data_IF_589619116862
#
_entry.id   IF_589619116862
#
_cell.length_a   1.000
_cell.length_b   1.000
_cell.length_c   1.000
_cell.angle_alpha   90.00
_cell.angle_beta   90.00
_cell.angle_gamma   90.00
#
_symmetry.space_group_name_H-M   'P 1'
#
loop_
_entity.id
_entity.type
_entity.pdbx_description
1 polymer ?
#
# COMPACT_ATOMS: atom_id res chain seq x y z
N UNK A 1 6.06 -9.68 4.21
CA UNK A 1 7.37 -9.93 3.69
C UNK A 1 7.70 -9.71 2.76
N UNK A 2 7.17 -7.93 2.67
CA UNK A 2 8.01 -7.22 1.38
C UNK A 2 9.49 -6.52 2.25
N UNK A 3 9.55 -6.63 3.19
CA UNK A 3 10.80 -6.65 3.73
C UNK A 3 12.30 -7.36 2.90
N UNK A 4 11.74 -8.80 2.41
CA UNK A 4 12.03 -9.35 1.62
C UNK A 4 12.18 -9.38 0.12
N UNK A 5 11.45 -8.33 -0.03
CA UNK A 5 11.59 -7.89 -1.96
C UNK A 5 12.86 -7.26 -2.27
N UNK A 6 13.07 -7.78 -3.36
CA UNK A 6 14.56 -8.14 -4.49
C UNK A 6 14.98 -9.16 -4.14
N UNK A 7 14.59 -10.21 -3.15
CA UNK A 7 15.34 -11.69 -2.92
C UNK A 7 14.33 -12.52 -2.96
N UNK A 8 13.18 -12.62 -2.92
CA UNK A 8 12.09 -13.15 -2.49
C UNK A 8 11.33 -13.49 -3.77
N UNK A 9 11.24 -14.58 -4.13
CA UNK A 9 10.47 -14.97 -5.92
C UNK A 9 10.53 -13.84 -6.59
N UNK A 10 12.05 -13.79 -7.10
CA UNK A 10 12.25 -12.55 -7.96
C UNK A 10 11.09 -12.59 -9.43
N UNK A 11 10.91 -13.57 -10.11
CA UNK A 11 10.52 -13.81 -11.08
C UNK A 11 8.82 -13.00 -11.09
N UNK A 12 8.05 -13.45 -9.66
CA UNK A 12 6.85 -12.95 -9.24
C UNK A 12 6.82 -11.31 -9.15
N UNK A 13 7.70 -10.97 -8.08
CA UNK A 13 8.23 -9.49 -7.71
C UNK A 13 8.83 -8.69 -7.63
N UNK A 14 10.02 -9.16 -9.03
CA UNK A 14 11.03 -8.16 -9.47
C UNK A 14 11.99 -8.17 -8.64
N UNK A 15 13.00 -7.28 -8.88
CA UNK A 15 15.05 -7.72 -8.30
C UNK A 15 14.56 -6.20 -7.44
N UNK A 16 13.92 -4.93 -7.38
CA UNK A 16 13.95 -4.08 -7.14
C UNK A 16 13.72 -4.64 -5.30
N UNK A 17 14.23 -3.87 -4.69
CA UNK A 17 14.11 -3.59 -3.20
C UNK A 17 13.32 -2.73 -2.59
N UNK A 18 12.53 -2.53 -1.22
CA UNK A 18 12.18 -1.96 -0.57
C UNK A 18 12.40 -0.53 -0.27
N UNK A 19 13.80 -0.55 -0.10
CA UNK A 19 14.52 0.88 -0.28
C UNK A 19 14.40 1.93 -1.39
N UNK A 20 14.86 1.04 -2.81
CA UNK A 20 14.68 1.46 -4.16
C UNK A 20 13.35 1.84 -4.42
N UNK A 21 12.16 1.26 -3.69
CA UNK A 21 10.95 2.09 -4.07
C UNK A 21 10.83 3.41 -2.99
N UNK A 22 11.10 3.38 -1.70
CA UNK A 22 11.66 4.01 -0.98
C UNK A 22 11.80 5.90 -1.56
N UNK A 23 12.76 5.09 -2.26
CA UNK A 23 13.76 6.64 -3.19
C UNK A 23 13.16 6.83 -4.18
N UNK A 24 12.63 6.16 -4.87
CA UNK A 24 11.76 6.61 -6.15
C UNK A 24 10.56 7.49 -5.53
N UNK A 25 9.72 7.01 -4.18
CA UNK A 25 8.41 8.02 -4.21
C UNK A 25 9.34 9.29 -3.45
N UNK A 26 10.25 9.19 -2.50
CA UNK A 26 10.34 10.28 -2.10
C UNK A 26 11.14 11.58 -2.99
N UNK A 27 11.76 11.18 -3.97
CA UNK A 27 12.20 12.00 -4.98
C UNK A 27 10.48 12.65 -5.73
N UNK A 28 9.54 11.56 -6.27
CA UNK A 28 8.30 12.30 -6.71
C UNK A 28 7.86 13.29 -5.51
N UNK A 29 7.57 12.99 -4.30
CA UNK A 29 6.78 13.65 -2.85
C UNK A 29 7.84 15.31 -2.81
N UNK A 30 9.29 14.57 -3.18
CA UNK A 30 9.94 16.27 -2.77
C UNK A 30 9.69 17.18 -3.96
N UNK A 31 9.43 16.79 -5.43
CA UNK A 31 9.00 17.51 -6.57
C UNK A 31 7.92 18.08 -6.43
N UNK A 32 6.83 17.33 -5.46
CA UNK A 32 5.51 17.87 -5.23
C UNK A 32 5.50 18.48 -3.73
N UNK A 33 6.63 18.90 -3.11
CA UNK A 33 6.43 19.43 -1.91
C UNK A 33 5.42 18.88 -1.29
N UNK A 34 5.12 17.18 -1.33
CA UNK A 34 4.30 16.18 -0.37
C UNK A 34 5.43 15.94 1.04
N UNK A 35 5.04 15.45 2.21
CA UNK A 35 5.93 14.92 2.69
C UNK A 35 5.33 13.47 2.85
N UNK A 36 6.26 12.64 2.71
CA UNK A 36 5.41 11.02 2.81
C UNK A 36 6.45 9.72 3.68
N UNK A 37 6.09 9.61 4.79
CA UNK A 37 6.45 8.67 5.29
C UNK A 37 6.11 7.11 4.99
N UNK A 38 7.32 6.24 5.48
CA UNK A 38 6.81 4.85 4.87
C UNK A 38 6.94 3.63 5.83
N UNK A 39 6.11 2.95 6.43
CA UNK A 39 6.44 1.77 7.21
C UNK A 39 6.42 0.85 6.33
N UNK A 40 6.56 -0.55 6.99
CA UNK A 40 6.41 -1.93 6.50
C UNK A 40 6.53 -2.50 8.23
N UNK A 41 5.78 -3.75 7.79
CA UNK A 41 5.85 -4.84 9.18
C UNK A 41 5.05 -6.11 8.86
N UNK A 42 5.43 -7.25 9.32
CA UNK A 42 5.03 -8.22 9.03
C UNK A 42 3.62 -8.36 10.43
N UNK A 43 3.50 -7.48 11.62
CA UNK A 43 2.90 -7.70 12.42
C UNK A 43 1.57 -6.68 11.61
N UNK A 44 0.55 -7.53 12.11
CA UNK A 44 -0.60 -7.20 11.49
C UNK A 44 -1.41 -5.78 12.73
N UNK A 45 -1.05 -6.11 13.68
CA UNK A 45 -1.34 -5.31 14.87
C UNK A 45 -0.48 -4.06 14.74
N UNK A 46 0.87 -4.05 14.01
CA UNK A 46 1.75 -2.67 13.97
C UNK A 46 0.88 -1.85 13.12
N UNK A 47 0.64 -2.51 12.37
CA UNK A 47 0.18 -1.78 10.83
C UNK A 47 -1.48 -1.24 11.30
N UNK A 48 -2.05 -1.44 12.18
CA UNK A 48 -3.28 -1.66 12.39
C UNK A 48 -2.80 0.02 13.33
N UNK A 49 -2.23 0.35 14.75
CA UNK A 49 -1.72 1.03 15.34
C UNK A 49 -0.97 2.28 14.56
N UNK A 50 -0.28 2.13 13.59
CA UNK A 50 -0.33 2.77 12.96
C UNK A 50 -0.63 3.50 11.88
N UNK A 51 -1.94 3.13 11.47
CA UNK A 51 -2.85 3.69 10.86
C UNK A 51 -3.83 4.19 11.42
N UNK A 52 -4.61 4.07 13.14
CA UNK A 52 -4.56 4.42 13.87
C UNK A 52 -3.96 6.26 14.04
N UNK A 53 -2.46 5.65 14.56
CA UNK A 53 -1.54 7.06 14.77
C UNK A 53 -1.63 7.87 13.37
N UNK A 54 -1.70 7.48 12.26
CA UNK A 54 -1.85 8.28 10.98
C UNK A 54 -2.99 9.55 11.55
N UNK A 55 -4.54 8.74 11.67
CA UNK A 55 -5.52 9.64 11.79
C UNK A 55 -4.72 10.86 12.69
N UNK A 56 -4.33 10.73 13.81
CA UNK A 56 -3.97 11.88 15.28
C UNK A 56 -2.76 12.36 14.17
N UNK A 57 -2.08 12.35 13.39
CA UNK A 57 -1.21 13.14 13.08
C UNK A 57 -1.16 13.80 11.85
N UNK A 58 -2.22 13.95 11.22
CA UNK A 58 -3.31 14.48 10.19
C UNK A 58 -2.43 14.05 8.95
N UNK A 59 -2.83 12.65 8.76
CA UNK A 59 -1.76 12.34 7.53
C UNK A 59 -3.34 12.09 6.24
N UNK A 60 -3.11 12.56 5.39
CA UNK A 60 -4.31 12.69 4.31
C UNK A 60 -4.48 11.90 3.49
N UNK A 61 -3.71 10.94 3.15
CA UNK A 61 -3.72 9.60 2.52
C UNK A 61 -3.15 8.61 2.33
N UNK A 62 -3.46 7.03 2.48
CA UNK A 62 -2.32 6.22 2.57
C UNK A 62 -2.56 5.49 1.76
N UNK A 63 -1.36 5.12 0.90
CA UNK A 63 -1.10 3.55 0.15
C UNK A 63 -0.78 2.22 0.37
N UNK A 64 -1.61 1.17 0.64
CA UNK A 64 -0.74 0.12 0.93
C UNK A 64 -0.62 -0.95 0.41
N UNK A 65 -0.11 -1.83 0.67
CA UNK A 65 0.48 -2.92 0.06
C UNK A 65 0.20 -3.81 1.02
N UNK A 66 -1.07 -4.04 1.48
CA UNK A 66 -1.29 -5.48 2.49
C UNK A 66 -1.13 -6.76 2.46
N UNK A 67 -0.31 -7.06 1.41
CA UNK A 67 0.18 -8.28 1.11
C UNK A 67 -1.29 -9.13 1.29
N UNK A 68 -0.73 -10.41 1.83
CA UNK A 68 -1.68 -11.85 2.46
C UNK A 68 -3.11 -11.09 3.04
N UNK A 69 -2.63 -9.77 4.22
CA UNK A 69 -4.08 -9.72 5.34
C UNK A 69 -5.01 -8.69 3.80
N UNK A 70 -4.37 -9.03 2.77
CA UNK A 70 -6.24 -8.29 2.45
C UNK A 70 -7.18 -9.51 1.88
N UNK A 71 -6.57 -11.00 2.20
CA UNK A 71 -7.42 -11.51 1.94
C UNK A 71 -7.95 -12.60 3.26
N UNK A 72 -7.18 -12.11 4.16
CA UNK A 72 -7.72 -12.38 5.80
C UNK A 72 -8.14 -11.18 7.42
N UNK A 73 -7.41 -10.02 6.59
CA UNK A 73 -7.89 -9.27 7.94
C UNK A 73 -9.05 -8.01 8.24
N UNK A 74 -10.35 -8.70 9.22
CA UNK A 74 -11.50 -8.03 8.40
C UNK A 74 -10.82 -6.75 10.14
N UNK A 75 -9.67 -6.73 10.86
CA UNK A 75 -9.46 -6.14 12.11
C UNK A 75 -8.61 -4.71 10.93
N UNK A 76 -8.01 -4.65 9.86
CA UNK A 76 -7.45 -4.36 8.88
C UNK A 76 -8.55 -3.30 8.28
N UNK A 77 -9.39 -3.99 7.95
CA UNK A 77 -10.96 -3.40 7.21
C UNK A 77 -11.27 -2.29 8.16
N UNK A 78 -11.72 -2.79 9.24
CA UNK A 78 -12.63 -2.33 10.26
C UNK A 78 -11.64 -0.66 10.98
N UNK A 79 -10.61 -1.00 10.84
CA UNK A 79 -9.62 0.48 10.86
C UNK A 79 -9.58 1.25 10.00
N UNK A 80 -9.52 1.20 8.41
CA UNK A 80 -9.55 2.34 7.59
C UNK A 80 -11.25 2.86 7.67
N UNK A 81 -12.05 1.77 8.37
CA UNK A 81 -13.28 2.31 8.35
C UNK A 81 -13.43 3.50 9.72
N UNK A 82 -12.58 2.96 10.12
CA UNK A 82 -13.05 3.75 11.66
C UNK A 82 -12.02 5.10 11.53
N UNK A 83 -10.82 4.88 10.73
CA UNK A 83 -9.98 6.17 10.85
C UNK A 83 -10.68 7.57 9.66
N UNK A 84 -11.28 6.65 8.71
CA UNK A 84 -11.90 7.58 7.46
C UNK A 84 -10.88 8.13 6.52
N UNK A 85 -9.42 8.06 6.76
CA UNK A 85 -8.43 8.23 5.89
C UNK A 85 -8.63 6.95 4.23
N UNK A 86 -8.67 8.04 3.47
CA UNK A 86 -8.90 7.48 2.23
C UNK A 86 -7.64 6.61 1.96
N UNK A 87 -7.52 5.92 1.04
CA UNK A 87 -6.34 4.94 0.78
C UNK A 87 -6.43 4.27 -0.59
N UNK A 88 -5.44 4.08 -1.06
CA UNK A 88 -5.29 2.82 -2.18
C UNK A 88 -4.47 1.69 -1.69
N UNK A 89 -5.53 0.76 -2.30
CA UNK A 89 -4.81 -0.81 -2.23
C UNK A 89 -3.88 -1.24 -3.58
N UNK A 90 -2.43 -1.41 -3.03
CA UNK A 90 -1.79 -2.02 -4.33
C UNK A 90 -1.21 -3.20 -4.14
N UNK A 91 -0.90 -4.06 -5.00
CA UNK A 91 -0.38 -4.94 -5.38
C UNK A 91 0.66 -5.80 -6.26
N UNK A 92 1.88 -5.37 -6.45
CA UNK A 92 2.97 -5.81 -7.35
C UNK A 92 2.19 -6.95 -8.38
N UNK A 93 2.20 -8.10 -7.93
CA UNK A 93 1.74 -9.12 -8.71
C UNK A 93 -0.07 -9.28 -8.64
N UNK A 94 -0.75 -9.77 -10.14
CA UNK A 94 -1.55 -9.56 -10.29
C UNK A 94 -2.26 -11.03 -9.80
N UNK A 95 -3.03 -10.55 -8.55
CA UNK A 95 -3.29 -11.29 -7.48
C UNK A 95 -4.82 -12.53 -8.22
N UNK A 96 -5.30 -11.68 -9.63
CA UNK A 96 -6.31 -12.31 -10.16
C UNK A 96 -5.46 -13.82 -10.88
N UNK A 97 -4.03 -13.89 -11.13
CA UNK A 97 -3.87 -14.78 -11.92
C UNK A 97 -2.81 -16.34 -10.87
N UNK A 98 -3.31 -15.72 -9.81
CA UNK A 98 -2.76 -16.61 -9.13
C UNK A 98 -3.67 -17.42 -7.99
N UNK A 99 -3.73 -17.71 -6.89
CA UNK A 99 -4.67 -19.15 -6.49
C UNK A 99 -6.01 -18.38 -5.85
N UNK A 100 -6.79 -19.11 -6.04
CA UNK A 100 -8.55 -18.66 -6.33
C UNK A 100 -8.45 -17.76 -4.64
N UNK A 101 -8.00 -17.82 -3.63
CA UNK A 101 -8.37 -17.25 -2.35
C UNK A 101 -7.52 -15.95 -2.45
N UNK A 102 -6.71 -15.55 -3.43
CA UNK A 102 -6.14 -13.98 -3.54
C UNK A 102 -7.31 -13.04 -4.20
N UNK A 103 -8.20 -14.04 -5.16
CA UNK A 103 -9.24 -13.35 -5.47
C UNK A 103 -10.29 -12.13 -5.10
N UNK A 104 -10.01 -12.57 -3.59
CA UNK A 104 -10.97 -11.77 -2.91
C UNK A 104 -10.33 -10.53 -1.88
N UNK A 105 -10.65 -9.08 -1.28
CA UNK A 105 -10.07 -8.47 -0.82
C UNK A 105 -11.12 -8.00 0.45
N UNK A 106 -10.76 -8.17 1.58
CA UNK A 106 -11.62 -7.09 2.25
C UNK A 106 -11.51 -5.36 2.31
N UNK A 107 -10.45 -5.15 1.52
CA UNK A 107 -10.06 -3.88 1.25
C UNK A 107 -10.48 -2.90 0.41
N UNK A 108 -10.57 -3.79 -0.86
CA UNK A 108 -10.50 -3.39 -2.32
C UNK A 108 -12.11 -2.71 -2.54
N UNK A 109 -13.70 -2.67 -2.06
CA UNK A 109 -14.25 -2.17 -1.47
C UNK A 109 -14.79 -1.16 -1.31
N UNK A 110 -13.61 -0.63 0.03
CA UNK A 110 -13.49 0.52 0.72
C UNK A 110 -12.14 1.46 0.40
N UNK A 111 -11.48 1.08 -0.57
CA UNK A 111 -10.69 1.93 -0.67
C UNK A 111 -11.43 3.19 -2.04
N UNK A 112 -10.18 3.72 -2.16
CA UNK A 112 -10.10 5.18 -3.32
C UNK A 112 -10.08 4.33 -4.69
N UNK A 113 -9.30 3.33 -4.73
CA UNK A 113 -8.87 2.31 -5.96
C UNK A 113 -7.89 1.40 -5.29
N UNK A 114 -7.88 0.74 -6.37
CA UNK A 114 -6.94 -0.65 -6.72
C UNK A 114 -5.44 -0.64 -8.08
N UNK A 115 -4.86 -0.93 -7.24
CA UNK A 115 -3.69 -1.19 -8.34
C UNK A 115 -2.82 -2.60 -8.48
N UNK A 116 -3.06 -3.19 -9.66
CA UNK A 116 -2.67 -4.92 -9.19
C UNK A 116 -1.68 -4.98 -10.20
N UNK A 117 -0.76 -5.83 -10.76
CA UNK A 117 -0.34 -6.68 -11.39
C UNK A 117 0.87 -5.85 -12.24
N UNK A 118 1.21 -4.86 -11.53
CA UNK A 118 1.89 -3.35 -12.56
C UNK A 118 3.25 -3.28 -11.85
N UNK A 119 3.69 -4.35 -10.98
CA UNK A 119 4.91 -4.16 -10.36
C UNK A 119 5.00 -3.38 -9.76
N UNK A 120 6.43 -2.87 -9.26
CA UNK A 120 6.75 -2.49 -8.29
C UNK A 120 6.23 -0.54 -8.77
N UNK A 121 6.20 -0.39 -10.42
CA UNK A 121 5.75 0.67 -10.49
C UNK A 121 4.57 1.26 -10.11
N UNK A 122 3.91 0.35 -9.54
CA UNK A 122 2.46 0.65 -9.21
C UNK A 122 2.32 1.20 -7.84
N UNK A 123 3.65 1.60 -6.89
CA UNK A 123 3.81 3.01 -6.52
C UNK A 123 3.84 3.79 -6.37
N UNK A 124 4.44 4.09 -7.75
CA UNK A 124 4.72 5.60 -8.20
C UNK A 124 3.33 5.60 -8.61
N UNK A 125 2.40 5.49 -9.35
CA UNK A 125 1.09 5.27 -10.06
C UNK A 125 -0.15 5.59 -9.09
N UNK A 126 0.30 4.73 -7.76
CA UNK A 126 -0.56 4.74 -6.70
C UNK A 126 -0.13 6.37 -5.80
N UNK A 127 0.83 6.92 -5.79
CA UNK A 127 1.26 7.89 -5.22
C UNK A 127 0.77 9.08 -5.94
N UNK A 128 1.25 9.58 -7.32
CA UNK A 128 0.27 10.35 -8.45
C UNK A 128 -0.95 10.47 -7.84
N UNK A 129 -1.52 9.70 -7.87
CA UNK A 129 -2.95 9.39 -8.07
C UNK A 129 -4.12 9.80 -6.51
N UNK A 130 -2.90 9.53 -5.68
CA UNK A 130 -3.12 10.08 -4.17
C UNK A 130 -3.05 11.70 -3.93
N UNK A 131 -1.78 12.34 -4.90
CA UNK A 131 -1.19 13.40 -4.59
C UNK A 131 -2.46 14.53 -5.65
N UNK A 132 -2.67 13.70 -6.68
CA UNK A 132 -4.51 14.11 -7.71
C UNK A 132 -5.56 14.60 -6.61
N UNK A 133 -5.59 13.35 -5.77
CA UNK A 133 -6.99 13.50 -4.64
C UNK A 133 -7.32 14.44 -3.97
N UNK A 134 -5.84 14.35 -2.93
CA UNK A 134 -5.51 15.29 -1.99
C UNK A 134 -5.38 16.95 -2.88
N UNK A 135 -4.92 17.34 -3.86
CA UNK A 135 -5.45 18.26 -4.32
C UNK A 135 -6.59 19.31 -4.63
N UNK A 136 -7.36 17.90 -4.64
CA UNK A 136 -8.89 17.96 -5.27
C UNK A 136 -9.77 18.18 -3.70
#
# INVERSE_FOLDING_TARGET
NLNLLGTREPEVYGKETLSDIQQSLEKIAKSKNITIDFVQSNAEHEIIDCIQSAKNNSVKFIIINPGPLTHTSIALRDTFLSTQIPFIEIHISNIFKREDFRKKSYLSDISSGVIAGLGTDGYQYALLQAIKLIEN
#
